data_IF_493783911750
#
_entry.id   IF_493783911750
#
_cell.length_a   1.000
_cell.length_b   1.000
_cell.length_c   1.000
_cell.angle_alpha   90.00
_cell.angle_beta   90.00
_cell.angle_gamma   90.00
#
_symmetry.space_group_name_H-M   'P 1'
#
loop_
_entity.id
_entity.type
_entity.pdbx_description
1 polymer ?
#
# COMPACT_ATOMS: atom_id res chain seq x y z
N UNK A 1 -14.86 -19.28 6.61
CA UNK A 1 -15.63 -18.75 4.92
C UNK A 1 -14.94 -17.43 4.81
N UNK A 2 -14.18 -18.02 3.67
CA UNK A 2 -12.93 -16.51 3.46
C UNK A 2 -14.01 -15.93 1.73
N UNK A 3 -14.34 -14.66 2.85
CA UNK A 3 -15.35 -14.01 1.27
C UNK A 3 -13.92 -13.48 0.88
N UNK A 4 -13.58 -13.09 -0.12
CA UNK A 4 -12.82 -11.78 -1.00
C UNK A 4 -13.86 -10.65 -1.70
N UNK A 5 -13.35 -9.78 -1.04
CA UNK A 5 -14.37 -8.24 -1.17
C UNK A 5 -14.31 -8.67 -2.64
N UNK A 6 -15.51 -7.83 -3.45
CA UNK A 6 -15.64 -7.57 -4.63
C UNK A 6 -15.62 -5.96 -4.14
N UNK A 7 -15.10 -5.22 -5.44
CA UNK A 7 -14.70 -3.76 -5.41
C UNK A 7 -15.59 -3.38 -7.13
N UNK A 8 -16.07 -2.21 -7.17
CA UNK A 8 -16.46 -1.33 -8.62
C UNK A 8 -15.45 -0.70 -8.70
N UNK A 9 -14.42 -0.17 -8.59
CA UNK A 9 -13.05 0.28 -9.08
C UNK A 9 -11.73 -0.17 -8.07
N UNK A 10 -11.08 0.31 -8.75
CA UNK A 10 -9.47 -0.02 -8.09
C UNK A 10 -9.34 0.71 -7.36
N UNK A 11 -9.52 2.26 -7.22
CA UNK A 11 -9.84 2.87 -6.00
C UNK A 11 -9.98 2.15 -4.96
N UNK A 12 -11.10 1.63 -4.72
CA UNK A 12 -12.20 1.26 -3.67
C UNK A 12 -11.47 0.20 -2.86
N UNK A 13 -10.33 -0.54 -3.68
CA UNK A 13 -9.55 -1.61 -3.28
C UNK A 13 -8.53 -1.32 -2.47
N UNK A 14 -7.61 -0.40 -3.29
CA UNK A 14 -6.66 -0.02 -2.45
C UNK A 14 -7.01 0.67 -1.30
N UNK A 15 -8.42 1.54 -1.06
CA UNK A 15 -8.61 2.41 -0.06
C UNK A 15 -9.16 1.23 0.95
N UNK A 16 -9.98 0.03 0.50
CA UNK A 16 -9.80 -0.91 1.56
C UNK A 16 -9.22 -1.62 1.90
N UNK A 17 -7.72 -1.90 1.32
CA UNK A 17 -6.70 -2.72 1.88
C UNK A 17 -5.46 -1.31 2.44
N UNK A 18 -5.85 -0.57 2.25
CA UNK A 18 -5.41 0.76 3.34
C UNK A 18 -6.18 0.68 4.58
N UNK A 19 -7.35 0.32 4.42
CA UNK A 19 -8.10 0.03 6.29
C UNK A 19 -7.14 -0.87 6.49
N UNK A 20 -7.39 -1.63 5.85
CA UNK A 20 -7.23 -3.29 6.40
C UNK A 20 -5.80 -3.22 6.85
N UNK A 21 -4.65 -3.01 6.48
CA UNK A 21 -3.32 -2.35 7.39
C UNK A 21 -3.59 -2.10 8.32
N UNK A 22 -4.53 -0.78 8.41
CA UNK A 22 -4.78 -0.12 9.33
C UNK A 22 -5.42 -0.10 10.60
N UNK A 23 -6.15 -1.51 10.70
CA UNK A 23 -7.04 -1.68 12.01
C UNK A 23 -7.04 -3.11 11.90
N UNK A 24 -6.56 -4.06 10.71
CA UNK A 24 -6.77 -5.54 11.18
C UNK A 24 -5.67 -6.40 12.31
N UNK A 25 -6.11 -7.40 12.71
CA UNK A 25 -4.81 -7.71 14.13
C UNK A 25 -3.97 -8.36 13.05
N UNK A 26 -4.04 -8.71 12.05
CA UNK A 26 -3.03 -9.41 11.88
C UNK A 26 -2.22 -8.37 11.12
N UNK A 27 -2.35 -7.33 11.03
CA UNK A 27 -1.18 -6.31 10.95
C UNK A 27 -0.35 -5.38 11.83
N UNK A 28 -0.27 -6.12 13.04
CA UNK A 28 -0.44 -4.86 14.29
C UNK A 28 1.37 -4.93 14.67
N UNK A 29 2.08 -6.07 13.61
CA UNK A 29 3.52 -6.04 13.53
C UNK A 29 3.38 -4.61 12.88
N UNK A 30 2.85 -4.38 11.82
CA UNK A 30 3.31 -3.76 11.07
C UNK A 30 2.73 -2.29 11.64
N UNK A 31 1.63 -2.08 12.46
CA UNK A 31 1.54 -0.88 13.22
C UNK A 31 2.46 -0.60 14.43
N UNK A 32 3.12 -1.29 15.03
CA UNK A 32 3.64 -1.92 16.17
C UNK A 32 5.11 -1.14 15.21
N UNK A 33 5.82 -1.39 14.78
CA UNK A 33 6.88 -1.43 14.15
C UNK A 33 6.41 0.43 13.42
N UNK A 34 5.69 0.74 12.92
CA UNK A 34 5.90 2.25 12.53
C UNK A 34 5.61 2.90 13.78
N UNK A 35 4.77 2.66 14.83
CA UNK A 35 5.13 3.45 15.97
C UNK A 35 6.11 3.63 17.02
N UNK A 36 6.72 2.51 16.30
CA UNK A 36 8.45 2.68 17.54
C UNK A 36 9.27 3.31 16.56
N UNK A 37 8.90 3.92 15.31
CA UNK A 37 10.39 4.37 14.78
C UNK A 37 9.81 5.85 14.88
N UNK A 38 8.51 6.03 14.83
CA UNK A 38 8.15 7.28 15.57
C UNK A 38 8.60 7.99 16.46
N UNK A 39 8.46 6.80 17.48
CA UNK A 39 8.53 7.55 18.51
C UNK A 39 10.33 7.48 18.86
N UNK A 40 11.26 6.83 17.93
CA UNK A 40 12.56 6.92 17.35
C UNK A 40 13.06 8.26 16.94
N UNK A 41 11.98 8.63 16.44
CA UNK A 41 12.45 9.86 15.12
C UNK A 41 13.42 9.30 14.47
N UNK A 42 13.01 8.23 13.99
CA UNK A 42 13.67 6.81 12.76
C UNK A 42 12.99 7.70 11.32
N UNK A 43 13.42 7.45 10.32
CA UNK A 43 13.24 7.62 8.71
C UNK A 43 11.84 6.28 8.73
N UNK A 44 11.03 6.29 8.79
CA UNK A 44 10.15 5.07 7.90
C UNK A 44 9.76 5.03 6.66
N UNK A 45 10.11 3.96 6.18
CA UNK A 45 10.33 3.46 4.98
C UNK A 45 8.93 2.04 4.42
N UNK A 46 8.85 2.27 3.18
CA UNK A 46 7.66 1.26 3.26
C UNK A 46 8.36 -0.23 3.20
N UNK A 47 10.06 -0.20 2.26
CA UNK A 47 10.84 -1.48 3.14
C UNK A 47 11.07 -2.05 4.05
N UNK A 48 11.26 -0.79 5.08
CA UNK A 48 11.12 -1.15 5.97
C UNK A 48 9.97 -2.07 6.92
N UNK A 49 8.98 -1.21 6.52
CA UNK A 49 7.24 -1.68 6.66
C UNK A 49 6.83 -2.96 6.17
N UNK A 50 7.24 -3.47 4.82
CA UNK A 50 6.94 -4.30 4.30
C UNK A 50 7.47 -5.96 4.67
N UNK A 51 8.59 -5.22 5.81
CA UNK A 51 9.31 -6.59 6.98
C UNK A 51 7.98 -7.29 7.58
N UNK A 52 7.18 -6.63 8.23
CA UNK A 52 6.44 -6.92 9.06
C UNK A 52 4.86 -7.85 8.77
N UNK A 53 4.86 -7.86 7.04
CA UNK A 53 3.67 -8.49 5.82
C UNK A 53 3.87 -9.84 5.98
N UNK A 54 4.41 -10.56 6.95
CA UNK A 54 5.06 -12.05 6.75
C UNK A 54 3.75 -13.24 7.20
N UNK A 55 2.77 -12.63 7.45
CA UNK A 55 1.63 -13.45 7.96
C UNK A 55 0.70 -12.90 7.17
N UNK A 56 0.71 -11.74 5.96
CA UNK A 56 -0.27 -11.92 4.71
C UNK A 56 -0.24 -12.84 3.94
N UNK A 57 0.55 -13.35 3.78
CA UNK A 57 0.66 -14.66 2.12
C UNK A 57 1.32 -15.59 3.18
N UNK A 58 0.48 -17.12 2.86
CA UNK A 58 1.26 -18.61 3.18
C UNK A 58 2.66 -18.57 2.58
N UNK A 59 3.25 -17.49 2.04
CA UNK A 59 4.33 -17.78 1.61
C UNK A 59 5.49 -16.69 2.58
N UNK A 60 4.92 -16.13 3.22
CA UNK A 60 6.25 -15.87 4.34
C UNK A 60 7.24 -14.72 3.76
N UNK A 61 8.09 -15.16 4.53
CA UNK A 61 9.39 -13.98 3.67
C UNK A 61 9.95 -14.12 2.14
N UNK A 62 9.10 -15.19 1.30
CA UNK A 62 9.46 -15.05 0.10
C UNK A 62 8.54 -14.27 -0.82
N UNK A 63 6.67 -13.88 0.16
CA UNK A 63 6.12 -12.55 0.05
C UNK A 63 7.11 -11.35 0.32
N UNK A 64 7.41 -11.42 1.33
CA UNK A 64 8.34 -9.58 2.01
C UNK A 64 9.09 -9.52 0.94
N UNK A 65 10.11 -10.72 0.42
CA UNK A 65 11.43 -10.16 -0.68
C UNK A 65 10.81 -9.70 -2.14
N UNK A 66 9.82 -10.67 -2.20
CA UNK A 66 9.03 -10.06 -3.77
C UNK A 66 8.80 -8.74 -3.67
N UNK A 67 7.88 -8.24 -2.83
CA UNK A 67 7.75 -6.69 -2.59
C UNK A 67 8.43 -6.23 -2.34
N UNK A 68 9.84 -6.09 -1.82
CA UNK A 68 10.76 -5.48 -1.75
C UNK A 68 11.63 -5.27 -3.24
N UNK A 69 12.10 -6.30 -3.42
CA UNK A 69 12.00 -6.35 -5.10
C UNK A 69 11.48 -5.48 -6.12
N UNK A 70 10.11 -5.76 -6.05
CA UNK A 70 9.20 -4.61 -6.88
C UNK A 70 9.24 -3.14 -6.61
N UNK A 71 9.34 -2.55 -5.32
CA UNK A 71 9.63 -1.40 -4.62
C UNK A 71 11.09 -1.11 -5.17
N UNK A 72 11.78 -1.67 -5.21
CA UNK A 72 13.00 -1.17 -5.73
C UNK A 72 13.24 -1.14 -7.47
N UNK A 73 12.51 -1.87 -7.74
CA UNK A 73 12.69 -2.15 -9.49
C UNK A 73 11.74 -1.02 -9.70
N UNK A 74 11.01 -1.02 -9.19
CA UNK A 74 9.62 0.60 -9.72
C UNK A 74 10.07 2.24 -9.03
N UNK A 75 11.77 1.96 -8.38
CA UNK A 75 11.91 2.92 -7.83
C UNK A 75 10.93 3.48 -6.81
N UNK A 76 10.31 3.28 -5.99
CA UNK A 76 9.00 3.90 -5.36
C UNK A 76 9.26 4.28 -3.88
N UNK A 77 10.71 4.24 -3.54
CA UNK A 77 11.37 5.05 -2.72
C UNK A 77 10.63 6.98 -2.38
N UNK A 78 10.60 7.42 -3.32
CA UNK A 78 9.97 9.06 -3.38
C UNK A 78 7.95 8.85 -2.66
N UNK A 79 7.73 7.62 -2.13
CA UNK A 79 6.66 7.68 -1.94
C UNK A 79 6.94 7.80 -0.18
N UNK A 80 7.91 7.18 -0.03
CA UNK A 80 8.12 7.31 1.35
C UNK A 80 7.94 8.68 1.89
N UNK A 81 8.58 9.24 1.34
CA UNK A 81 8.29 11.08 1.72
C UNK A 81 7.10 12.21 1.00
N UNK A 82 6.05 11.46 0.72
CA UNK A 82 5.04 11.79 -0.11
C UNK A 82 4.06 12.24 1.26
N UNK A 83 3.34 13.26 0.75
CA UNK A 83 2.22 14.17 1.71
C UNK A 83 1.25 14.31 0.73
N UNK A 84 0.06 14.57 1.27
CA UNK A 84 -1.37 15.08 1.12
C UNK A 84 -0.82 16.37 0.82
N UNK A 85 -1.06 16.87 -0.58
CA UNK A 85 -1.32 18.48 -0.87
C UNK A 85 -2.50 18.98 -0.25
N UNK A 86 -1.79 20.37 0.80
CA UNK A 86 -2.96 20.76 0.94
C UNK A 86 -3.90 21.59 -0.33
N UNK A 87 -3.77 21.50 -0.95
CA UNK A 87 -4.54 21.78 -2.40
C UNK A 87 -5.67 20.62 -2.60
N UNK A 88 -6.69 21.31 -3.70
CA UNK A 88 -7.93 20.39 -4.29
C UNK A 88 -7.45 18.74 -4.45
N UNK A 89 -7.93 17.92 -4.55
CA UNK A 89 -7.93 16.64 -5.19
C UNK A 89 -7.70 16.60 -6.81
N UNK A 90 -6.23 16.28 -7.30
CA UNK A 90 -5.92 16.01 -8.63
C UNK A 90 -6.92 15.06 -8.74
N UNK A 91 -8.47 15.14 -9.48
CA UNK A 91 -8.50 13.68 -10.43
C UNK A 91 -8.04 13.81 -11.97
N UNK A 92 -7.04 12.33 -12.04
CA UNK A 92 -6.60 11.65 -13.06
C UNK A 92 -7.99 11.19 -13.89
N UNK A 93 -8.80 11.71 -14.71
CA UNK A 93 -9.69 10.58 -15.11
C UNK A 93 -8.76 10.28 -16.55
N UNK A 94 -8.55 9.31 -16.92
CA UNK A 94 -8.09 8.65 -18.02
C UNK A 94 -9.23 9.38 -19.16
N UNK A 95 -8.43 9.69 -20.15
CA UNK A 95 -9.45 9.55 -21.46
C UNK A 95 -9.58 8.57 -22.18
N UNK A 96 -10.64 7.72 -21.86
CA UNK A 96 -11.04 6.44 -22.92
C UNK A 96 -10.89 7.04 -24.09
N UNK A 97 -9.94 6.37 -24.90
CA UNK A 97 -10.17 6.40 -26.43
C UNK A 97 -11.48 7.06 -27.53
N UNK A 98 -11.29 7.69 -28.10
CA UNK A 98 -12.72 8.46 -28.58
C UNK A 98 -13.33 7.15 -29.43
N UNK A 99 -15.07 6.70 -28.90
CA UNK A 99 -15.48 5.84 -29.77
C UNK A 99 -15.65 5.96 -30.98
N UNK A 100 -14.41 5.21 -31.73
CA UNK A 100 -14.72 5.16 -32.99
C UNK A 100 -16.17 5.20 -33.34
N UNK A 101 -16.30 5.89 -33.63
CA UNK A 101 -17.72 6.68 -34.45
C UNK A 101 -17.46 6.16 -35.71
N UNK A 102 -17.67 5.24 -36.64
CA UNK A 102 -17.26 4.89 -38.00
C UNK A 102 -17.57 3.07 -38.23
#
# INVERSE_FOLDING_TARGET
SYGIAAFGTLQESVCAYMLNLNTHNAYASLRNKRAELRKKNQKITGALLAEQLTQYSERGEAYVKTLKSMMDYNRLSPADDAYLSDGPPIYLVPIAAEENGK
#
